data_IF_800083273155
#
_entry.id   IF_800083273155
#
_cell.length_a   1.000
_cell.length_b   1.000
_cell.length_c   1.000
_cell.angle_alpha   90.00
_cell.angle_beta   90.00
_cell.angle_gamma   90.00
#
_symmetry.space_group_name_H-M   'P 1'
#
loop_
_entity.id
_entity.type
_entity.pdbx_description
1 polymer ?
2 non-polymer ?
3 non-polymer ?
4 water ?
#
# COMPACT_ATOMS: atom_id res chain seq x y z
N UNK A 4 24.01 -21.43 -7.23
CA UNK A 4 22.98 -22.44 -7.41
C UNK A 4 21.65 -22.06 -6.72
N UNK A 5 20.70 -21.53 -7.50
CA UNK A 5 19.36 -21.23 -7.01
C UNK A 5 18.35 -21.81 -7.98
N UNK A 6 17.15 -22.18 -7.46
CA UNK A 6 16.02 -22.58 -8.28
C UNK A 6 14.94 -21.54 -8.16
N UNK A 7 14.33 -21.25 -9.32
CA UNK A 7 13.28 -20.25 -9.45
C UNK A 7 12.06 -20.91 -10.04
N UNK A 8 10.90 -20.59 -9.49
CA UNK A 8 9.68 -20.99 -10.14
C UNK A 8 9.44 -20.21 -11.47
N UNK A 9 9.17 -20.95 -12.49
CA UNK A 9 8.90 -20.34 -13.79
C UNK A 9 7.46 -20.23 -14.08
N UNK A 10 6.63 -20.89 -13.25
CA UNK A 10 5.18 -20.87 -13.41
C UNK A 10 4.59 -20.83 -12.02
N UNK A 11 3.33 -20.33 -11.91
CA UNK A 11 2.55 -20.38 -10.80
C UNK A 11 2.03 -21.84 -10.62
N UNK A 12 2.03 -22.27 -9.41
CA UNK A 12 1.48 -23.61 -9.07
C UNK A 12 0.53 -23.43 -7.87
N UNK A 13 -0.69 -23.83 -8.10
CA UNK A 13 -1.74 -23.78 -7.04
C UNK A 13 -1.84 -25.16 -6.41
N UNK A 14 -1.63 -25.27 -5.10
CA UNK A 14 -1.61 -26.57 -4.44
C UNK A 14 -2.97 -27.26 -4.54
N UNK A 15 -2.92 -28.58 -4.71
CA UNK A 15 -4.14 -29.38 -4.72
C UNK A 15 -4.03 -30.56 -3.76
N UNK A 16 -3.25 -30.41 -2.69
CA UNK A 16 -3.05 -31.42 -1.65
C UNK A 16 -2.41 -30.72 -0.48
N UNK A 17 -2.61 -31.25 0.74
CA UNK A 17 -2.22 -30.50 1.95
C UNK A 17 -0.71 -30.41 2.19
N UNK A 18 0.04 -31.23 1.51
CA UNK A 18 1.49 -31.27 1.69
C UNK A 18 2.17 -30.54 0.52
N UNK A 19 1.42 -29.90 -0.37
CA UNK A 19 1.97 -29.23 -1.54
C UNK A 19 2.25 -27.77 -1.28
N UNK A 20 3.34 -27.29 -1.87
CA UNK A 20 3.79 -25.91 -1.64
C UNK A 20 3.31 -25.02 -2.79
N UNK A 21 2.71 -23.86 -2.56
CA UNK A 21 2.28 -22.96 -3.63
C UNK A 21 3.50 -22.30 -4.25
N UNK A 22 3.46 -22.18 -5.55
CA UNK A 22 4.58 -21.43 -6.20
C UNK A 22 3.94 -20.27 -6.89
N UNK A 23 4.73 -19.17 -6.99
CA UNK A 23 4.42 -18.04 -7.85
C UNK A 23 5.63 -17.77 -8.76
N UNK A 24 5.39 -17.43 -10.01
CA UNK A 24 6.48 -17.25 -10.94
C UNK A 24 7.46 -16.20 -10.38
N UNK A 25 8.72 -16.50 -10.46
CA UNK A 25 9.75 -15.64 -9.93
C UNK A 25 10.15 -15.94 -8.51
N UNK A 26 9.40 -16.85 -7.80
CA UNK A 26 9.82 -17.21 -6.48
C UNK A 26 11.13 -17.95 -6.49
N UNK A 27 11.99 -17.68 -5.56
CA UNK A 27 13.13 -18.57 -5.31
C UNK A 27 12.61 -19.70 -4.45
N UNK A 28 12.98 -20.90 -4.82
CA UNK A 28 12.53 -22.10 -4.14
C UNK A 28 13.78 -22.75 -3.58
N UNK A 29 13.81 -22.95 -2.27
CA UNK A 29 14.91 -23.65 -1.63
C UNK A 29 14.60 -25.10 -1.73
N UNK A 30 15.42 -25.89 -2.44
CA UNK A 30 15.15 -27.27 -2.68
C UNK A 30 15.79 -28.08 -1.55
N UNK A 31 14.96 -28.77 -0.79
CA UNK A 31 15.37 -29.50 0.44
C UNK A 31 15.63 -30.95 0.05
N UNK A 32 14.94 -31.48 -0.95
CA UNK A 32 15.29 -32.79 -1.52
C UNK A 32 14.71 -32.97 -2.87
N UNK A 33 15.49 -33.63 -3.77
CA UNK A 33 15.00 -34.13 -5.06
C UNK A 33 14.65 -35.63 -5.04
N UNK A 34 14.68 -36.25 -3.87
CA UNK A 34 14.53 -37.72 -3.72
C UNK A 34 13.06 -38.10 -3.62
N UNK A 35 12.52 -38.94 -4.52
CA UNK A 35 11.10 -39.36 -4.48
C UNK A 35 10.70 -40.13 -3.20
N UNK A 36 11.69 -40.80 -2.64
CA UNK A 36 11.55 -41.43 -1.33
C UNK A 36 11.08 -40.41 -0.27
N UNK A 37 11.57 -39.17 -0.38
CA UNK A 37 11.22 -38.08 0.55
C UNK A 37 9.94 -37.39 0.11
N UNK A 38 9.83 -37.02 -1.17
CA UNK A 38 8.63 -36.35 -1.62
C UNK A 38 7.46 -37.25 -1.69
N UNK A 39 7.74 -38.54 -1.94
CA UNK A 39 6.69 -39.49 -2.04
C UNK A 39 6.18 -39.72 -3.43
N UNK A 40 6.74 -39.02 -4.43
CA UNK A 40 6.31 -39.23 -5.85
C UNK A 40 7.39 -38.78 -6.79
N UNK A 41 7.64 -39.54 -7.85
CA UNK A 41 8.62 -39.17 -8.80
C UNK A 41 8.15 -37.84 -9.43
N UNK A 42 9.11 -36.98 -9.69
CA UNK A 42 8.91 -35.71 -10.36
C UNK A 42 8.41 -34.69 -9.39
N UNK A 43 8.23 -35.04 -8.11
CA UNK A 43 7.86 -34.05 -7.03
C UNK A 43 9.05 -33.91 -6.10
N UNK A 44 9.47 -32.67 -5.86
CA UNK A 44 10.58 -32.31 -4.97
C UNK A 44 10.05 -31.69 -3.72
N UNK A 45 10.89 -31.66 -2.68
CA UNK A 45 10.53 -31.04 -1.41
C UNK A 45 11.29 -29.77 -1.31
N UNK A 46 10.60 -28.75 -0.82
CA UNK A 46 11.22 -27.47 -0.76
C UNK A 46 10.62 -26.54 0.23
N UNK A 47 11.22 -25.33 0.24
CA UNK A 47 10.73 -24.29 1.12
C UNK A 47 10.52 -22.99 0.36
N UNK A 48 9.35 -22.42 0.60
CA UNK A 48 9.03 -21.09 0.12
C UNK A 48 8.32 -20.32 1.23
N UNK A 49 8.73 -19.10 1.50
CA UNK A 49 7.90 -18.27 2.42
C UNK A 49 7.72 -18.82 3.80
N UNK A 50 8.71 -19.58 4.26
CA UNK A 50 8.67 -20.22 5.54
C UNK A 50 7.91 -21.51 5.60
N UNK A 51 7.33 -21.97 4.47
CA UNK A 51 6.54 -23.20 4.48
C UNK A 51 7.32 -24.26 3.74
N UNK A 52 7.17 -25.53 4.18
CA UNK A 52 7.88 -26.69 3.56
C UNK A 52 6.85 -27.60 3.02
N UNK A 53 7.04 -28.05 1.79
CA UNK A 53 6.13 -29.01 1.19
C UNK A 53 6.70 -29.43 -0.10
N UNK A 54 5.86 -30.08 -0.89
CA UNK A 54 6.32 -30.61 -2.13
C UNK A 54 5.75 -29.86 -3.29
N UNK A 55 6.47 -29.94 -4.43
CA UNK A 55 6.06 -29.21 -5.62
C UNK A 55 6.53 -30.00 -6.84
N UNK A 56 5.95 -29.69 -7.97
CA UNK A 56 6.31 -30.39 -9.21
C UNK A 56 7.61 -29.86 -9.71
N UNK A 57 8.58 -30.73 -9.97
CA UNK A 57 9.93 -30.32 -10.32
C UNK A 57 10.01 -29.64 -11.66
N UNK A 58 9.03 -29.90 -12.48
CA UNK A 58 8.98 -29.27 -13.81
C UNK A 58 8.53 -27.81 -13.79
N UNK A 59 8.23 -27.28 -12.60
CA UNK A 59 7.84 -25.85 -12.44
C UNK A 59 9.02 -24.94 -12.08
N UNK A 60 10.19 -25.49 -11.81
CA UNK A 60 11.33 -24.72 -11.44
C UNK A 60 12.49 -24.91 -12.43
N UNK A 61 13.39 -23.92 -12.44
CA UNK A 61 14.60 -23.92 -13.26
C UNK A 61 15.78 -23.46 -12.41
N UNK A 62 16.94 -24.09 -12.68
CA UNK A 62 18.18 -23.84 -11.94
C UNK A 62 18.76 -22.56 -12.53
N UNK A 63 19.05 -21.57 -11.68
CA UNK A 63 19.14 -20.16 -12.12
C UNK A 63 18.35 -19.20 -11.23
N UNK A 64 18.83 -17.95 -11.24
CA UNK A 64 18.89 -17.17 -9.99
C UNK A 64 20.30 -17.04 -9.39
N UNK A 65 20.37 -16.57 -8.15
CA UNK A 65 21.64 -16.33 -7.46
C UNK A 65 21.82 -14.85 -7.61
N UNK A 66 22.99 -14.45 -8.04
CA UNK A 66 23.25 -13.04 -8.13
C UNK A 66 22.82 -12.54 -9.50
N UNK A 67 22.31 -11.32 -9.53
CA UNK A 67 21.99 -10.71 -10.80
C UNK A 67 23.26 -10.59 -11.63
N UNK A 68 23.18 -10.84 -12.93
CA UNK A 68 24.31 -10.82 -13.84
C UNK A 68 24.85 -9.40 -13.97
N UNK A 69 26.09 -9.31 -14.42
CA UNK A 69 26.64 -8.04 -14.81
C UNK A 69 25.98 -7.58 -16.14
N UNK A 70 25.41 -6.42 -16.15
CA UNK A 70 24.77 -5.97 -17.44
C UNK A 70 25.81 -5.62 -18.45
N UNK A 71 25.55 -5.84 -19.74
CA UNK A 71 26.48 -5.34 -20.79
C UNK A 71 26.62 -3.86 -20.82
N UNK A 72 27.77 -3.31 -21.30
CA UNK A 72 27.97 -1.94 -21.42
C UNK A 72 27.00 -1.25 -22.41
N UNK A 73 26.65 -0.05 -22.08
CA UNK A 73 26.02 0.82 -23.05
C UNK A 73 27.05 1.83 -23.52
N UNK B 4 -16.86 14.39 -0.27
CA UNK B 4 -15.69 14.72 0.57
C UNK B 4 -15.84 16.08 1.28
N UNK B 5 -15.64 16.18 2.61
CA UNK B 5 -15.60 17.53 3.30
C UNK B 5 -14.26 17.79 3.95
N UNK B 6 -13.92 19.05 4.27
CA UNK B 6 -12.75 19.23 5.16
C UNK B 6 -13.20 19.73 6.53
N UNK B 7 -12.46 19.28 7.55
CA UNK B 7 -12.78 19.64 8.94
C UNK B 7 -11.52 20.30 9.58
N UNK B 8 -11.74 21.38 10.28
CA UNK B 8 -10.69 22.02 11.05
C UNK B 8 -10.34 21.13 12.24
N UNK B 9 -9.06 20.82 12.34
CA UNK B 9 -8.57 19.99 13.45
C UNK B 9 -7.95 20.80 14.60
N UNK B 10 -7.81 22.12 14.37
CA UNK B 10 -7.22 23.06 15.30
C UNK B 10 -7.91 24.39 15.18
N UNK B 11 -7.85 25.17 16.22
CA UNK B 11 -8.35 26.51 16.23
C UNK B 11 -7.27 27.34 15.49
N UNK B 12 -7.74 28.33 14.75
CA UNK B 12 -6.86 29.32 14.11
C UNK B 12 -7.51 30.69 14.32
N UNK B 13 -6.66 31.60 14.83
CA UNK B 13 -7.13 32.98 14.99
C UNK B 13 -6.45 33.92 13.99
N UNK B 14 -7.22 34.60 13.13
CA UNK B 14 -6.66 35.47 12.04
C UNK B 14 -5.68 36.47 12.64
N UNK B 15 -4.55 36.67 11.95
CA UNK B 15 -3.61 37.73 12.29
C UNK B 15 -3.58 38.73 11.16
N UNK B 16 -4.43 38.50 10.18
CA UNK B 16 -4.86 39.49 9.20
C UNK B 16 -6.34 39.45 8.80
N UNK B 17 -6.86 40.59 8.39
CA UNK B 17 -8.27 40.73 8.05
C UNK B 17 -8.78 39.85 6.90
N UNK B 18 -7.92 39.31 6.04
CA UNK B 18 -8.40 38.46 5.00
C UNK B 18 -8.35 36.99 5.41
N UNK B 19 -7.97 36.75 6.63
CA UNK B 19 -7.87 35.37 7.12
C UNK B 19 -9.19 34.95 7.77
N UNK B 20 -9.43 33.65 7.73
CA UNK B 20 -10.68 33.03 8.21
C UNK B 20 -10.38 32.40 9.57
N UNK B 21 -11.19 32.70 10.58
CA UNK B 21 -11.06 32.00 11.84
C UNK B 21 -11.53 30.57 11.70
N UNK B 22 -10.77 29.65 12.27
CA UNK B 22 -11.16 28.25 12.32
C UNK B 22 -11.30 27.90 13.77
N UNK B 23 -12.27 27.01 14.04
CA UNK B 23 -12.36 26.36 15.41
C UNK B 23 -12.45 24.88 15.21
N UNK B 24 -11.87 24.13 16.13
CA UNK B 24 -11.90 22.68 16.00
C UNK B 24 -13.31 22.13 15.76
N UNK B 25 -13.32 21.25 14.76
CA UNK B 25 -14.57 20.64 14.30
C UNK B 25 -15.35 21.41 13.24
N UNK B 26 -14.97 22.66 12.92
CA UNK B 26 -15.64 23.38 11.86
C UNK B 26 -15.57 22.62 10.54
N UNK B 27 -16.68 22.60 9.79
CA UNK B 27 -16.65 22.13 8.42
C UNK B 27 -16.23 23.29 7.55
N UNK B 28 -15.19 23.09 6.85
CA UNK B 28 -14.61 24.16 5.99
C UNK B 28 -14.86 23.82 4.57
N UNK B 29 -15.59 24.69 3.88
CA UNK B 29 -15.81 24.52 2.45
C UNK B 29 -14.56 25.06 1.75
N UNK B 30 -13.86 24.23 1.01
CA UNK B 30 -12.65 24.66 0.38
C UNK B 30 -12.99 25.26 -0.99
N UNK B 31 -12.74 26.53 -1.16
CA UNK B 31 -13.13 27.29 -2.35
C UNK B 31 -12.01 27.43 -3.31
N UNK B 32 -10.73 27.36 -2.88
CA UNK B 32 -9.63 27.30 -3.77
C UNK B 32 -8.41 26.81 -3.00
N UNK B 33 -7.58 26.01 -3.66
CA UNK B 33 -6.29 25.64 -3.18
C UNK B 33 -5.17 26.34 -3.91
N UNK B 34 -5.53 27.27 -4.79
CA UNK B 34 -4.56 27.89 -5.70
C UNK B 34 -3.96 29.09 -5.00
N UNK B 35 -2.63 29.11 -4.88
CA UNK B 35 -1.90 30.27 -4.40
C UNK B 35 -2.18 31.57 -5.11
N UNK B 36 -2.61 31.50 -6.39
CA UNK B 36 -2.90 32.68 -7.13
C UNK B 36 -4.11 33.40 -6.53
N UNK B 37 -5.01 32.63 -5.91
CA UNK B 37 -6.20 33.19 -5.24
C UNK B 37 -5.95 33.52 -3.74
N UNK B 38 -5.29 32.65 -3.02
CA UNK B 38 -5.06 32.89 -1.59
C UNK B 38 -4.01 33.91 -1.41
N UNK B 39 -3.07 33.96 -2.36
CA UNK B 39 -2.01 34.84 -2.33
C UNK B 39 -0.75 34.25 -1.74
N UNK B 40 -0.80 33.03 -1.19
CA UNK B 40 0.37 32.43 -0.56
C UNK B 40 0.30 30.90 -0.65
N UNK B 41 1.42 30.27 -0.96
CA UNK B 41 1.54 28.86 -0.93
C UNK B 41 1.21 28.31 0.51
N UNK B 42 0.47 27.23 0.57
CA UNK B 42 0.07 26.62 1.83
C UNK B 42 -1.17 27.30 2.47
N UNK B 43 -1.69 28.34 1.87
CA UNK B 43 -2.94 29.00 2.30
C UNK B 43 -3.97 28.65 1.28
N UNK B 44 -5.12 28.27 1.76
CA UNK B 44 -6.30 27.99 0.92
C UNK B 44 -7.39 28.96 1.23
N UNK B 45 -8.40 29.07 0.33
CA UNK B 45 -9.56 29.92 0.53
C UNK B 45 -10.75 29.04 0.81
N UNK B 46 -11.47 29.43 1.81
CA UNK B 46 -12.59 28.67 2.26
C UNK B 46 -13.70 29.48 2.90
N UNK B 47 -14.72 28.77 3.31
CA UNK B 47 -15.85 29.33 3.98
C UNK B 47 -16.24 28.43 5.17
N UNK B 48 -16.47 29.10 6.28
CA UNK B 48 -17.03 28.51 7.48
C UNK B 48 -18.25 29.36 7.87
N UNK B 49 -19.39 28.70 7.90
CA UNK B 49 -20.72 29.36 8.05
C UNK B 49 -20.80 30.41 6.94
N UNK B 50 -21.04 31.64 7.33
CA UNK B 50 -21.09 32.73 6.37
C UNK B 50 -19.79 33.45 6.10
N UNK B 51 -18.68 33.07 6.75
CA UNK B 51 -17.43 33.84 6.67
C UNK B 51 -16.53 33.20 5.61
N UNK B 52 -15.86 34.01 4.80
CA UNK B 52 -15.02 33.59 3.70
C UNK B 52 -13.70 34.24 3.92
N UNK B 53 -12.63 33.49 3.69
CA UNK B 53 -11.25 34.07 3.85
C UNK B 53 -10.27 32.95 3.60
N UNK B 54 -9.02 33.26 3.84
CA UNK B 54 -7.96 32.30 3.64
C UNK B 54 -7.52 31.68 4.99
N UNK B 55 -7.01 30.49 4.88
CA UNK B 55 -6.64 29.75 6.12
C UNK B 55 -5.49 28.83 5.79
N UNK B 56 -4.73 28.44 6.81
CA UNK B 56 -3.59 27.54 6.59
C UNK B 56 -4.09 26.21 6.33
N UNK B 57 -3.56 25.61 5.27
CA UNK B 57 -4.04 24.31 4.80
C UNK B 57 -3.69 23.18 5.71
N UNK B 58 -2.65 23.36 6.53
CA UNK B 58 -2.31 22.33 7.45
C UNK B 58 -3.17 22.28 8.71
N UNK B 59 -4.19 23.11 8.81
CA UNK B 59 -5.13 23.12 9.94
C UNK B 59 -6.41 22.26 9.68
N UNK B 60 -6.53 21.72 8.47
CA UNK B 60 -7.72 20.96 8.12
C UNK B 60 -7.32 19.53 7.66
N UNK B 61 -8.29 18.66 7.79
CA UNK B 61 -8.14 17.25 7.43
C UNK B 61 -9.35 16.89 6.52
N UNK B 62 -9.08 16.06 5.50
CA UNK B 62 -10.10 15.61 4.53
C UNK B 62 -10.75 14.48 5.24
N UNK B 63 -12.02 14.62 5.53
CA UNK B 63 -12.63 13.87 6.63
C UNK B 63 -13.78 14.66 7.19
N UNK B 64 -14.79 13.90 7.64
CA UNK B 64 -16.11 14.43 7.93
C UNK B 64 -17.18 14.04 6.92
N UNK B 65 -18.29 14.78 6.95
CA UNK B 65 -19.43 14.59 6.07
C UNK B 65 -20.48 13.75 6.77
N UNK B 66 -20.86 12.65 6.12
CA UNK B 66 -21.84 11.71 6.68
C UNK B 66 -21.20 10.88 7.78
N UNK B 67 -21.83 10.87 8.97
CA UNK B 67 -21.22 10.05 10.00
C UNK B 67 -21.33 8.60 9.62
N UNK B 68 -20.29 7.82 9.91
CA UNK B 68 -20.25 6.42 9.55
C UNK B 68 -21.27 5.56 10.34
N UNK B 69 -21.59 4.39 9.80
CA UNK B 69 -22.42 3.46 10.53
C UNK B 69 -21.59 2.93 11.66
N UNK B 70 -22.10 2.96 12.90
CA UNK B 70 -21.24 2.44 13.93
C UNK B 70 -21.17 0.87 13.92
N UNK B 71 -20.11 0.34 14.50
CA UNK B 71 -20.04 -1.12 14.55
C UNK B 71 -21.13 -1.72 15.38
N UNK B 72 -21.46 -3.00 15.15
CA UNK B 72 -22.42 -3.57 16.03
C UNK B 72 -21.98 -3.71 17.51
N UNK B 73 -22.95 -3.73 18.39
CA UNK B 73 -22.80 -4.10 19.79
C UNK B 73 -23.72 -5.28 20.08
X LIG C 1 16.58 -27.07 -15.14
X LIG C 1 16.89 -25.68 -15.28
X LIG C 1 15.42 -27.44 -16.07
X LIG C 1 14.23 -27.62 -15.28
X LIG D 1 17.08 -10.45 -8.30
X LIG D 1 16.20 -9.37 -7.70
X LIG D 1 16.48 -11.15 -9.48
X LIG D 1 18.48 -9.95 -8.54
X LIG D 1 16.95 -11.56 -7.25
X LIG E 1 -2.17 26.21 -2.16
X LIG E 1 -2.18 27.60 -1.83
X LIG E 1 -1.18 25.39 -1.39
X LIG E 1 0.04 26.02 -1.79
X LIG F 1 -24.83 -0.03 17.38
X LIG F 1 -24.32 -0.27 16.08
X LIG F 1 -25.16 -1.32 18.11
X LIG F 1 -25.76 -2.34 17.28
X LIG G 1 -8.74 30.27 20.05
X LIG G 1 -8.44 28.92 20.40
X LIG G 1 -10.23 30.51 20.25
X LIG G 1 -10.49 30.42 21.63
#
# INVERSE_FOLDING_TARGET
YANPVWTALFDYEPSGQDELALRKGDRVEVLSRDAAISGDEGWWAGQVGGQVGIFPSNYVSRGGGAPPIPPPR
YANPVWTALFDYEPSGQDELALRKGDRVEVLSRDAAISGDEGWWAGQVGGQVGIFPSNYVSRGGGAPPIPPPR
EDO C1 O1 C2 O2
PO4 P O1 O2 O3 O4
EDO C1 O1 C2 O2
EDO C1 O1 C2 O2
EDO C1 O1 C2 O2
#
